data_IF_152939122960
#
_entry.id   IF_152939122960
#
_cell.length_a   1.000
_cell.length_b   1.000
_cell.length_c   1.000
_cell.angle_alpha   90.00
_cell.angle_beta   90.00
_cell.angle_gamma   90.00
#
_symmetry.space_group_name_H-M   'P 1'
#
loop_
_entity.id
_entity.type
_entity.pdbx_description
1 polymer ?
#
# COMPACT_ATOMS: atom_id res chain seq x y z
N UNK A 1 -6.79 -3.95 3.55
CA UNK A 1 -5.37 -3.82 3.43
C UNK A 1 -5.22 -4.96 2.04
N UNK A 2 -5.58 -4.81 0.98
CA UNK A 2 -4.82 -5.90 -0.08
C UNK A 2 -4.75 -5.10 -1.57
N UNK A 3 -4.44 -3.62 -1.14
CA UNK A 3 -4.44 -3.07 -1.73
C UNK A 3 -3.20 -2.99 -3.07
N UNK A 4 -2.04 -2.86 -3.13
CA UNK A 4 -1.39 -3.26 -4.12
C UNK A 4 -0.78 -4.37 -4.72
N UNK A 5 -1.00 -5.44 -4.16
CA UNK A 5 -1.51 -6.69 -4.77
C UNK A 5 -1.99 -6.81 -6.05
N UNK A 6 -3.57 -6.27 -5.46
CA UNK A 6 -4.98 -5.68 -5.99
C UNK A 6 -4.83 -4.86 -7.30
N UNK A 7 -3.70 -4.05 -7.19
CA UNK A 7 -3.34 -3.16 -7.84
C UNK A 7 -2.10 -3.74 -8.97
N UNK A 8 -1.72 -4.24 -8.90
CA UNK A 8 -0.45 -5.02 -9.75
C UNK A 8 -1.60 -6.19 -10.38
N UNK A 9 -2.61 -7.00 -9.99
CA UNK A 9 -3.25 -7.23 -11.17
C UNK A 9 -3.95 -6.90 -11.49
N UNK A 10 -4.36 -5.82 -11.08
CA UNK A 10 -5.58 -4.80 -11.97
C UNK A 10 -4.83 -4.12 -13.15
N UNK A 11 -3.45 -4.05 -13.52
CA UNK A 11 -2.48 -3.70 -13.84
C UNK A 11 -2.00 -4.39 -14.99
N UNK A 12 -2.23 -5.88 -14.60
CA UNK A 12 -1.78 -7.09 -15.27
C UNK A 12 -3.35 -7.04 -16.34
N UNK A 13 -4.36 -7.39 -15.61
CA UNK A 13 -5.39 -7.60 -16.59
C UNK A 13 -5.72 -6.52 -17.41
N UNK A 14 -5.18 -4.98 -17.54
CA UNK A 14 -5.45 -4.05 -18.25
C UNK A 14 -4.32 -4.19 -18.88
N UNK A 15 -3.75 -4.51 -19.34
CA UNK A 15 -2.24 -5.10 -19.95
C UNK A 15 -2.89 -6.00 -20.90
N UNK A 16 -3.86 -7.18 -20.38
CA UNK A 16 -3.80 -8.05 -21.33
C UNK A 16 -5.33 -7.68 -21.98
N UNK A 17 -6.24 -7.13 -22.02
CA UNK A 17 -7.28 -6.68 -22.35
C UNK A 17 -6.39 -5.11 -23.33
N UNK A 18 -5.95 -4.41 -22.73
CA UNK A 18 -4.62 -3.57 -24.44
C UNK A 18 -3.98 -4.06 -25.21
N UNK A 19 -3.32 -5.38 -25.09
CA UNK A 19 -2.76 -6.29 -26.28
C UNK A 19 -4.04 -7.21 -26.90
N UNK A 20 -4.73 -7.58 -26.27
CA UNK A 20 -6.19 -8.19 -27.29
C UNK A 20 -6.66 -6.80 -28.28
N UNK A 21 -6.67 -6.05 -27.72
CA UNK A 21 -7.50 -4.80 -27.94
C UNK A 21 -6.62 -3.85 -29.25
N UNK A 22 -5.32 -4.03 -29.16
CA UNK A 22 -4.23 -3.93 -30.40
C UNK A 22 -4.52 -4.44 -31.32
N UNK A 23 -4.29 -5.74 -30.90
CA UNK A 23 -4.10 -6.55 -32.25
C UNK A 23 -5.60 -7.06 -32.71
N UNK A 24 -6.82 -6.85 -32.49
CA UNK A 24 -8.02 -6.58 -32.71
C UNK A 24 -8.54 -5.45 -33.83
N UNK A 25 -7.94 -4.91 -33.20
CA UNK A 25 -7.95 -3.23 -33.72
C UNK A 25 -6.92 -3.41 -35.25
N UNK A 26 -5.10 -3.64 -34.72
CA UNK A 26 -4.78 -4.20 -36.15
C UNK A 26 -5.41 -5.05 -37.40
N UNK A 27 -5.91 -6.01 -37.35
CA UNK A 27 -6.52 -7.11 -37.33
C UNK A 27 -7.51 -6.64 -38.36
N UNK A 28 -8.65 -5.99 -37.68
CA UNK A 28 -9.60 -5.14 -38.90
C UNK A 28 -9.85 -3.69 -39.27
N UNK A 29 -8.83 -3.35 -38.76
CA UNK A 29 -8.52 -1.50 -39.52
C UNK A 29 -7.10 -1.47 -40.13
N UNK A 30 -6.51 -2.42 -40.63
CA UNK A 30 -4.96 -1.80 -41.07
C UNK A 30 -4.87 -3.64 -42.18
N UNK A 31 -4.90 -3.22 -43.20
CA UNK A 31 -4.43 -3.72 -44.01
C UNK A 31 -2.91 -3.59 -43.13
N UNK A 32 -1.93 -4.56 -43.60
CA UNK A 32 -0.56 -5.10 -43.60
C UNK A 32 0.27 -4.68 -44.41
N UNK A 33 0.18 -3.22 -44.60
CA UNK A 33 1.65 -2.40 -45.53
C UNK A 33 2.94 -2.36 -45.29
N UNK A 34 4.36 -2.77 -46.16
CA UNK A 34 5.12 -2.85 -46.34
C UNK A 34 6.11 -1.26 -46.00
N UNK A 35 6.24 -0.85 -44.58
CA UNK A 35 6.89 -0.18 -43.80
C UNK A 35 7.78 1.14 -45.17
N UNK A 36 7.89 2.17 -45.13
CA UNK A 36 8.89 2.76 -46.14
C UNK A 36 9.64 3.16 -45.95
N UNK A 37 10.87 3.84 -46.67
CA UNK A 37 12.23 4.05 -45.57
C UNK A 37 11.81 5.14 -44.90
N UNK A 38 11.17 5.88 -44.66
CA UNK A 38 10.90 6.97 -43.96
C UNK A 38 9.96 6.68 -42.24
N UNK A 39 9.43 5.82 -42.83
CA UNK A 39 8.23 5.44 -41.58
C UNK A 39 8.57 5.31 -40.48
N UNK A 40 7.95 5.72 -39.20
CA UNK A 40 8.86 6.44 -38.40
C UNK A 40 7.88 4.68 -36.89
N UNK A 41 8.21 3.90 -36.63
CA UNK A 41 7.63 2.92 -35.78
C UNK A 41 7.65 3.59 -34.65
N UNK A 42 6.50 4.09 -34.20
CA UNK A 42 5.74 4.23 -32.60
C UNK A 42 5.81 3.67 -31.86
N UNK A 43 7.12 3.89 -31.14
CA UNK A 43 7.57 3.10 -29.85
C UNK A 43 6.96 3.00 -28.59
N UNK A 44 6.04 4.06 -28.78
CA UNK A 44 5.69 4.98 -27.44
C UNK A 44 5.24 4.13 -26.54
N UNK A 45 3.94 3.48 -26.74
CA UNK A 45 2.91 2.80 -26.47
C UNK A 45 3.60 1.50 -25.14
N UNK A 46 4.05 1.03 -25.96
CA UNK A 46 5.10 -0.04 -24.79
C UNK A 46 6.09 0.19 -23.44
N UNK A 47 6.89 1.55 -23.77
CA UNK A 47 7.73 2.00 -22.80
C UNK A 47 6.92 2.83 -21.65
N UNK A 48 5.51 3.04 -21.69
CA UNK A 48 4.73 3.80 -20.68
C UNK A 48 4.29 2.88 -19.35
N UNK A 49 4.10 1.80 -19.70
CA UNK A 49 3.22 0.85 -18.98
C UNK A 49 4.09 -0.05 -18.53
N UNK A 50 4.82 -0.88 -19.05
CA UNK A 50 6.65 -1.75 -18.87
C UNK A 50 6.82 -0.77 -17.58
N UNK A 51 6.79 0.34 -17.94
CA UNK A 51 7.21 1.40 -16.91
C UNK A 51 6.57 0.98 -15.25
N UNK A 52 5.03 1.32 -15.51
CA UNK A 52 4.20 1.26 -14.63
C UNK A 52 3.97 0.31 -13.74
N UNK A 53 4.05 -1.13 -14.53
CA UNK A 53 4.36 -2.33 -13.67
C UNK A 53 5.94 -1.89 -12.94
N UNK A 54 6.98 -2.07 -13.47
CA UNK A 54 8.30 -1.96 -12.91
C UNK A 54 8.11 -1.14 -11.58
N UNK A 55 7.34 0.06 -11.43
CA UNK A 55 7.44 0.67 -10.53
C UNK A 55 6.39 0.26 -9.38
N UNK A 56 5.44 -0.02 -10.08
CA UNK A 56 4.03 -1.53 -8.68
C UNK A 56 5.21 -2.73 -8.18
N UNK A 57 5.80 -3.54 -8.88
CA UNK A 57 6.74 -4.39 -8.31
C UNK A 57 7.81 -3.59 -7.40
N UNK A 58 8.33 -2.95 -7.81
CA UNK A 58 9.27 -2.39 -6.44
C UNK A 58 9.54 -1.52 -5.84
N UNK A 59 8.34 -1.53 -5.29
CA UNK A 59 7.17 -0.99 -4.64
C UNK A 59 6.46 -1.55 -3.18
N UNK A 60 6.39 -3.06 -4.22
CA UNK A 60 5.61 -3.62 -3.00
C UNK A 60 6.34 -4.02 -1.71
N UNK A 61 6.02 -3.56 -0.35
CA UNK A 61 6.02 -4.14 0.93
C UNK A 61 6.91 -5.19 1.12
N UNK A 62 7.67 -5.46 1.14
CA UNK A 62 8.59 -6.69 1.81
C UNK A 62 9.22 -7.85 0.98
N UNK A 63 9.07 -6.89 -0.44
CA UNK A 63 9.81 -7.63 -2.07
C UNK A 63 11.14 -8.36 -1.31
N UNK A 64 11.90 -7.68 -0.94
CA UNK A 64 13.56 -8.03 -0.33
C UNK A 64 13.40 -8.71 1.08
N UNK A 65 12.39 -9.06 1.33
CA UNK A 65 12.67 -9.51 2.97
C UNK A 65 12.03 -11.15 2.85
N UNK A 66 12.89 -12.09 3.78
CA UNK A 66 12.53 -13.38 3.92
C UNK A 66 11.82 -13.69 4.66
N UNK A 67 10.47 -14.68 4.10
CA UNK A 67 9.29 -15.03 5.45
C UNK A 67 9.65 -14.58 6.81
N UNK A 68 11.29 -15.49 6.79
CA UNK A 68 11.77 -15.52 8.29
C UNK A 68 12.23 -14.14 8.90
N UNK A 69 12.58 -13.24 8.00
CA UNK A 69 12.49 -11.70 8.59
C UNK A 69 11.81 -11.20 8.61
N UNK A 70 10.63 -11.56 8.23
CA UNK A 70 8.89 -10.90 8.11
C UNK A 70 8.47 -11.72 9.78
N UNK A 71 8.53 -12.59 9.71
CA UNK A 71 7.78 -13.42 11.06
C UNK A 71 8.66 -12.61 11.92
N UNK A 72 9.71 -12.73 12.48
CA UNK A 72 10.83 -12.40 13.47
C UNK A 72 10.21 -10.76 13.67
N UNK A 73 9.89 -9.74 12.24
CA UNK A 73 9.87 -8.25 12.61
C UNK A 73 8.31 -8.64 13.22
N UNK A 74 7.54 -9.36 13.06
CA UNK A 74 5.96 -9.52 13.53
C UNK A 74 6.08 -9.60 15.01
N UNK A 75 6.94 -10.49 15.62
CA UNK A 75 7.24 -10.97 16.59
C UNK A 75 7.86 -9.91 17.57
N UNK A 76 8.40 -9.13 16.78
CA UNK A 76 9.37 -7.83 17.88
C UNK A 76 8.11 -6.76 18.05
N UNK A 77 7.50 -6.53 16.60
CA UNK A 77 6.54 -5.57 17.06
C UNK A 77 5.44 -5.87 17.81
N UNK A 78 4.80 -7.28 17.84
CA UNK A 78 3.56 -7.89 19.31
C UNK A 78 4.19 -7.40 20.32
N UNK A 79 5.76 -7.64 21.08
CA UNK A 79 6.20 -7.61 22.02
C UNK A 79 6.01 -6.09 22.60
N UNK A 80 6.32 -5.15 21.58
CA UNK A 80 6.50 -3.77 21.25
C UNK A 80 5.12 -3.25 21.44
N UNK A 81 4.00 -3.63 20.88
CA UNK A 81 2.61 -3.42 21.13
C UNK A 81 2.15 -4.04 22.46
N UNK A 82 2.55 -4.92 22.98
CA UNK A 82 2.05 -5.16 24.33
C UNK A 82 2.68 -4.22 25.60
N UNK A 83 3.99 -3.68 25.16
CA UNK A 83 4.70 -2.98 26.72
C UNK A 83 3.75 -1.72 26.20
N UNK A 84 3.99 -1.24 24.96
CA UNK A 84 3.04 -0.06 24.84
C UNK A 84 1.07 0.30 25.37
N UNK A 85 0.70 -0.91 24.98
CA UNK A 85 -0.44 -1.20 25.65
C UNK A 85 -0.30 -1.21 27.09
N UNK A 86 0.69 -1.61 28.09
CA UNK A 86 0.89 -2.18 29.31
C UNK A 86 1.30 -0.74 30.13
N UNK A 87 2.31 0.33 29.11
CA UNK A 87 2.20 2.16 29.53
C UNK A 87 1.04 2.11 29.25
N UNK A 88 0.10 2.05 28.60
CA UNK A 88 -0.67 3.56 27.95
C UNK A 88 -1.95 2.52 29.19
N UNK A 89 -2.26 1.66 30.23
CA UNK A 89 -2.59 1.37 31.05
C UNK A 89 -2.63 1.66 32.26
N UNK A 90 -1.19 1.59 32.59
CA UNK A 90 -0.59 2.31 34.08
C UNK A 90 -1.21 3.89 34.16
N UNK A 91 -0.82 4.73 32.75
CA UNK A 91 -0.92 5.97 32.73
C UNK A 91 -2.41 6.53 32.36
N UNK A 92 -3.26 5.49 32.35
CA UNK A 92 -4.87 5.58 32.31
C UNK A 92 -5.07 5.39 33.93
N UNK A 93 -4.60 4.77 34.60
CA UNK A 93 -4.85 4.69 36.07
C UNK A 93 -4.30 6.05 37.15
N UNK A 94 -3.41 5.92 36.71
CA UNK A 94 -2.56 7.33 37.54
C UNK A 94 -3.30 8.69 37.17
N UNK A 95 -4.33 8.65 35.93
CA UNK A 95 -4.87 9.81 35.45
C UNK A 95 -5.88 9.44 35.84
N UNK A 96 -6.91 8.14 36.36
CA UNK A 96 -8.24 8.27 36.91
C UNK A 96 -8.13 8.85 38.80
N UNK A 97 -6.81 8.39 39.29
CA UNK A 97 -6.29 8.44 40.39
C UNK A 97 -6.82 10.06 40.52
N UNK A 98 -5.79 10.56 39.84
CA UNK A 98 -5.43 12.00 39.60
C UNK A 98 -6.99 13.02 39.88
N UNK A 99 -7.78 12.58 38.55
CA UNK A 99 -8.76 13.30 38.54
C UNK A 99 -9.87 12.94 40.06
N UNK A 100 -9.87 11.56 40.64
CA UNK A 100 -10.29 11.21 41.43
C UNK A 100 -9.89 12.28 43.08
N UNK A 101 -8.75 12.48 42.92
CA UNK A 101 -7.92 13.72 44.20
C UNK A 101 -8.45 14.91 43.48
N UNK A 102 -8.24 15.13 42.70
CA UNK A 102 -9.06 16.42 42.30
C UNK A 102 -10.49 16.95 42.28
N UNK A 103 -11.29 15.92 42.16
CA UNK A 103 -12.98 15.86 42.66
C UNK A 103 -12.98 16.08 43.86
N UNK A 104 -11.87 15.68 44.84
CA UNK A 104 -12.40 15.84 46.09
C UNK A 104 -11.95 17.10 46.49
N UNK A 105 -10.42 17.56 45.99
CA UNK A 105 -10.25 19.10 46.16
C UNK A 105 -11.39 20.63 45.79
N UNK A 106 -12.05 19.54 44.54
CA UNK A 106 -12.91 20.96 44.34
C UNK A 106 -14.71 20.40 44.97
N UNK A 107 -14.61 19.49 45.52
CA UNK A 107 -15.91 19.40 46.22
C UNK A 107 -15.70 19.55 47.96
N UNK A 108 -14.59 20.21 48.41
CA UNK A 108 -13.94 20.76 49.62
C UNK A 108 -14.06 22.12 49.58
N UNK A 109 -13.78 22.53 48.19
CA UNK A 109 -13.91 24.25 48.11
C UNK A 109 -15.26 24.85 47.95
N UNK A 110 -16.04 23.67 47.40
CA UNK A 110 -17.81 24.09 46.68
C UNK A 110 -18.83 23.75 48.19
N UNK A 111 -18.45 24.02 49.43
CA UNK A 111 -19.63 24.20 50.43
C UNK A 111 -19.17 25.50 50.73
N UNK A 112 -20.56 26.28 50.15
CA UNK A 112 -20.49 27.05 51.67
C UNK A 112 -21.57 26.38 52.51
#
# INVERSE_FOLDING_TARGET
>A
MGDRLTQLQDAVDQLATQFVACLHYVNKRHDLETLGPNDKLIHFLQMSFERQIEVLISSLPGLDNSEMDQERYIKELEEDLKIAEAQRQEAIKEKDQILSELDSVIRSIRRP
#
